data_IF_854134568592
#
_entry.id   IF_854134568592
#
_cell.length_a   1.000
_cell.length_b   1.000
_cell.length_c   1.000
_cell.angle_alpha   90.00
_cell.angle_beta   90.00
_cell.angle_gamma   90.00
#
_symmetry.space_group_name_H-M   'P 1'
#
loop_
_entity.id
_entity.type
_entity.pdbx_description
1 polymer ?
#
# COMPACT_ATOMS: atom_id res chain seq x y z
N UNK A 1 -5.33 6.55 -23.85
CA UNK A 1 -5.34 5.61 -22.83
C UNK A 1 -5.57 5.83 -21.54
N UNK A 2 -6.29 5.57 -20.69
CA UNK A 2 -5.84 5.77 -19.22
C UNK A 2 -5.56 4.71 -18.45
N UNK A 3 -5.10 4.62 -17.17
CA UNK A 3 -4.59 3.70 -16.05
C UNK A 3 -5.15 3.85 -15.07
N UNK A 4 -6.08 2.93 -15.06
CA UNK A 4 -7.30 3.07 -14.23
C UNK A 4 -6.67 3.02 -12.26
N UNK A 5 -5.80 2.09 -12.65
CA UNK A 5 -4.39 2.20 -11.15
C UNK A 5 -2.83 1.56 -11.21
N UNK A 6 -2.42 2.34 -10.38
CA UNK A 6 -1.19 1.43 -10.35
C UNK A 6 -1.01 0.68 -8.88
N UNK A 7 -0.89 -0.45 -8.86
CA UNK A 7 -1.09 -1.14 -7.14
C UNK A 7 -0.14 -1.91 -6.95
N UNK A 8 0.93 -1.78 -5.48
CA UNK A 8 1.69 -1.78 -4.97
C UNK A 8 1.80 -2.81 -4.36
N UNK A 9 1.83 -4.01 -4.33
CA UNK A 9 1.82 -5.44 -2.96
C UNK A 9 3.17 -5.51 -2.62
N UNK A 10 3.00 -5.16 -1.28
CA UNK A 10 3.98 -5.46 -0.27
C UNK A 10 3.56 -6.09 0.83
N UNK A 11 4.43 -6.64 1.02
CA UNK A 11 4.19 -7.18 3.15
C UNK A 11 4.90 -6.27 3.43
N UNK A 12 4.70 -5.14 4.64
CA UNK A 12 5.59 -4.72 5.33
C UNK A 12 5.61 -5.39 6.88
N UNK A 13 5.36 -6.33 7.09
CA UNK A 13 5.15 -7.09 8.35
C UNK A 13 4.30 -6.43 9.85
N UNK A 14 4.79 -6.77 10.81
CA UNK A 14 4.22 -5.82 11.95
C UNK A 14 5.07 -6.09 12.95
N UNK A 15 5.32 -4.56 13.53
CA UNK A 15 5.29 -2.99 13.25
C UNK A 15 6.16 -2.90 11.54
N UNK A 16 5.35 -1.80 11.31
CA UNK A 16 5.71 -1.68 9.70
C UNK A 16 7.22 -1.59 9.77
N UNK A 17 7.69 -1.81 8.39
CA UNK A 17 8.85 -1.15 7.80
C UNK A 17 8.68 -0.21 7.19
N UNK A 18 9.04 0.95 7.87
CA UNK A 18 9.02 2.20 7.00
C UNK A 18 9.77 2.33 5.90
N UNK A 19 11.24 1.59 5.74
CA UNK A 19 12.11 1.53 4.85
C UNK A 19 11.88 0.85 3.50
N UNK A 20 10.95 -0.13 3.79
CA UNK A 20 10.34 -0.83 2.41
C UNK A 20 9.48 -0.15 2.22
N UNK A 21 8.47 0.43 3.09
CA UNK A 21 7.50 1.04 2.13
C UNK A 21 7.57 2.27 2.03
N UNK A 22 8.73 3.32 2.43
CA UNK A 22 9.29 3.99 1.10
C UNK A 22 9.98 4.25 0.03
N UNK A 23 10.40 2.72 -0.05
CA UNK A 23 11.02 2.25 -1.44
C UNK A 23 9.35 1.91 -1.96
N UNK A 24 8.38 1.65 -1.84
CA UNK A 24 7.70 1.42 -2.64
C UNK A 24 6.47 2.92 -3.33
N UNK A 25 6.72 3.91 -2.12
CA UNK A 25 6.37 4.98 -2.48
C UNK A 25 7.05 5.90 -3.59
N UNK A 26 8.82 5.89 -3.66
CA UNK A 26 9.74 6.16 -4.37
C UNK A 26 9.39 5.54 -6.37
N UNK A 27 9.36 4.26 -5.74
CA UNK A 27 8.95 3.45 -6.93
C UNK A 27 7.53 3.76 -7.51
N UNK A 28 6.33 4.21 -6.83
CA UNK A 28 4.85 4.45 -7.38
C UNK A 28 5.10 5.95 -8.12
N UNK A 29 5.83 6.50 -7.34
CA UNK A 29 6.30 8.35 -7.72
C UNK A 29 7.10 8.12 -9.33
N UNK A 30 7.63 7.00 -9.56
CA UNK A 30 8.75 7.32 -10.64
C UNK A 30 7.85 6.19 -11.56
N UNK A 31 7.26 5.30 -11.33
CA UNK A 31 6.01 4.18 -12.49
C UNK A 31 4.92 5.68 -12.55
N UNK A 32 4.68 6.89 -11.87
CA UNK A 32 3.56 7.26 -12.01
C UNK A 32 4.23 8.75 -13.52
N UNK A 33 5.46 9.38 -12.93
CA UNK A 33 6.33 9.80 -13.99
C UNK A 33 6.53 9.25 -15.28
N UNK A 34 6.97 8.24 -15.17
CA UNK A 34 7.08 7.77 -16.23
C UNK A 34 5.83 7.13 -17.59
N UNK A 35 4.80 6.73 -17.02
CA UNK A 35 3.79 6.54 -17.59
C UNK A 35 3.24 8.01 -18.22
N UNK A 36 3.14 9.04 -17.52
CA UNK A 36 2.67 10.25 -17.39
C UNK A 36 3.30 10.98 -18.83
N UNK A 37 4.23 10.86 -19.22
CA UNK A 37 5.77 10.61 -19.65
C UNK A 37 5.57 10.08 -21.65
N UNK A 38 4.90 8.89 -20.76
CA UNK A 38 4.31 7.90 -22.40
C UNK A 38 3.24 8.38 -22.61
N UNK A 39 2.26 9.42 -22.15
CA UNK A 39 0.94 9.80 -22.73
C UNK A 39 -0.01 9.45 -21.76
N UNK A 40 0.83 8.67 -20.82
CA UNK A 40 -0.99 7.75 -20.26
C UNK A 40 -1.54 8.94 -18.86
N UNK A 41 -2.54 8.92 -18.63
CA UNK A 41 -3.23 9.24 -17.47
C UNK A 41 -2.98 8.41 -16.56
N UNK A 42 -2.52 8.14 -15.24
CA UNK A 42 -2.67 7.96 -14.16
C UNK A 42 -3.97 8.44 -13.37
N UNK A 43 -4.74 7.35 -12.73
CA UNK A 43 -5.87 8.13 -12.49
C UNK A 43 -6.01 7.68 -10.69
N UNK A 44 -4.92 6.38 -10.47
CA UNK A 44 -5.19 6.23 -9.07
C UNK A 44 -3.80 5.31 -8.64
N UNK A 45 -3.26 5.53 -7.41
CA UNK A 45 -2.01 4.89 -7.06
C UNK A 45 -2.37 4.34 -5.73
N UNK A 46 -1.81 2.64 -5.44
CA UNK A 46 -2.98 1.67 -4.50
C UNK A 46 -1.95 1.03 -3.69
N UNK A 47 -1.69 0.81 -2.06
CA UNK A 47 -1.11 -0.49 -1.97
C UNK A 47 -2.12 -1.29 -1.19
N UNK A 48 -1.34 -2.35 -1.56
CA UNK A 48 -2.12 -3.99 -1.26
C UNK A 48 -1.26 -4.52 -0.17
N UNK A 49 -1.58 -4.84 0.86
CA UNK A 49 -0.97 -5.44 2.10
C UNK A 49 -1.43 -6.73 2.16
N UNK A 50 -0.91 -7.94 2.76
CA UNK A 50 -1.16 -9.19 3.20
C UNK A 50 -1.81 -9.23 4.27
N UNK A 51 -3.01 -10.03 4.72
CA UNK A 51 -4.07 -10.45 5.67
C UNK A 51 -3.72 -10.07 6.86
N UNK A 52 -4.73 -9.02 7.70
CA UNK A 52 -4.35 -8.83 9.06
C UNK A 52 -3.81 -9.60 9.91
N UNK A 53 -4.22 -11.33 9.89
CA UNK A 53 -3.89 -11.98 10.51
C UNK A 53 -2.35 -12.45 10.42
N UNK A 54 -2.08 -12.93 9.25
CA UNK A 54 -0.54 -12.59 8.51
C UNK A 54 0.39 -11.53 9.39
N UNK A 55 -0.16 -10.31 8.69
CA UNK A 55 0.53 -9.48 9.59
C UNK A 55 1.37 -8.97 11.29
N UNK A 56 0.17 -9.76 11.90
CA UNK A 56 0.13 -9.15 13.13
C UNK A 56 0.40 -10.03 14.19
N UNK A 57 0.74 -11.71 13.12
CA UNK A 57 0.28 -13.57 13.74
C UNK A 57 -0.47 -13.02 14.69
N UNK A 58 -1.36 -12.62 14.72
CA UNK A 58 -2.46 -12.65 15.86
C UNK A 58 -4.24 -12.57 15.39
N UNK A 59 -5.03 -13.69 15.90
CA UNK A 59 -6.25 -13.90 14.95
C UNK A 59 -7.47 -12.94 15.69
N UNK A 60 -6.45 -12.84 16.95
CA UNK A 60 -7.62 -11.72 17.63
C UNK A 60 -7.99 -10.32 17.59
N UNK A 61 -6.96 -9.91 16.22
CA UNK A 61 -7.22 -8.73 15.18
C UNK A 61 -6.83 -7.56 16.99
N UNK A 62 -6.53 -7.57 18.03
CA UNK A 62 -6.20 -6.67 18.96
C UNK A 62 -5.53 -5.39 18.20
N UNK A 63 -4.68 -5.32 17.77
CA UNK A 63 -3.85 -4.71 17.15
C UNK A 63 -4.18 -4.21 15.73
N UNK A 64 -5.31 -4.15 15.35
CA UNK A 64 -5.98 -4.67 13.52
C UNK A 64 -5.97 -2.84 13.56
N UNK A 65 -6.85 -2.39 14.92
CA UNK A 65 -6.70 -0.73 14.72
C UNK A 65 -5.57 -0.30 14.10
N UNK A 66 -4.68 0.14 15.60
CA UNK A 66 -3.04 0.16 15.50
C UNK A 66 -2.50 0.28 13.96
N UNK A 67 -3.07 -0.76 13.45
CA UNK A 67 -2.12 -1.25 12.37
C UNK A 67 -2.90 -0.84 10.97
N UNK A 68 -4.29 -0.35 10.96
CA UNK A 68 -5.03 0.29 10.03
C UNK A 68 -4.85 1.45 10.17
N UNK A 69 -4.32 2.37 11.24
CA UNK A 69 -4.02 3.61 11.27
C UNK A 69 -2.81 4.01 11.05
N UNK A 70 -1.63 2.75 11.13
CA UNK A 70 -0.28 3.21 11.36
C UNK A 70 -0.34 3.08 8.65
N UNK A 71 -0.81 2.13 8.45
CA UNK A 71 -0.72 1.53 7.18
C UNK A 71 -1.63 3.38 6.70
N UNK A 72 -2.85 3.47 6.94
CA UNK A 72 -3.38 4.43 6.49
C UNK A 72 -1.99 6.03 6.28
N UNK A 73 -1.77 6.16 7.69
CA UNK A 73 -0.74 7.21 7.97
C UNK A 73 0.28 7.28 6.91
N UNK A 74 0.87 6.43 7.07
CA UNK A 74 2.27 5.40 6.02
C UNK A 74 1.86 5.82 4.18
N UNK A 75 0.69 5.24 4.07
CA UNK A 75 0.66 5.34 2.54
C UNK A 75 -0.08 6.50 2.08
N UNK A 76 -0.83 7.58 3.04
CA UNK A 76 -0.97 8.66 2.22
C UNK A 76 0.32 9.99 2.57
N UNK A 77 1.17 9.38 2.84
CA UNK A 77 2.29 10.32 3.61
C UNK A 77 3.32 9.74 2.02
N UNK A 78 3.10 8.48 1.57
CA UNK A 78 3.84 8.53 0.38
C UNK A 78 3.29 8.81 -0.94
N UNK A 79 1.78 9.16 -0.81
CA UNK A 79 1.04 9.67 -2.07
C UNK A 79 0.30 8.17 -2.31
N UNK A 80 -0.13 7.69 -1.51
CA UNK A 80 -1.11 6.56 -2.12
C UNK A 80 -2.76 6.78 -1.92
N UNK A 81 -3.45 6.20 -3.00
CA UNK A 81 -4.87 7.02 -2.91
C UNK A 81 -5.80 6.34 -1.66
N UNK A 82 -4.92 5.01 -1.61
CA UNK A 82 -5.81 3.95 -1.26
C UNK A 82 -5.26 2.44 -0.52
N UNK A 83 -4.99 1.83 0.37
CA UNK A 83 -4.67 1.04 0.88
C UNK A 83 -5.72 -0.14 1.26
N UNK A 84 -5.27 -1.45 0.84
CA UNK A 84 -6.25 -2.76 1.38
C UNK A 84 -5.64 -3.61 1.95
N UNK A 85 -6.12 -4.46 3.35
CA UNK A 85 -5.68 -5.05 3.93
C UNK A 85 -6.64 -6.45 4.12
N UNK A 86 -5.75 -7.37 2.95
CA UNK A 86 -5.86 -8.80 2.71
C UNK A 86 -5.35 -9.74 2.02
N UNK A 87 -6.12 -10.70 1.40
CA UNK A 87 -7.66 -11.52 1.80
C UNK A 87 -7.46 -11.67 3.21
N UNK A 88 -8.53 -11.63 3.97
CA UNK A 88 -8.88 -12.63 5.02
C UNK A 88 -9.49 -14.14 4.79
N UNK A 89 -8.74 -15.33 4.68
CA UNK A 89 -8.88 -16.77 4.36
C UNK A 89 -10.57 -16.81 5.27
N UNK A 90 -11.77 -16.71 4.76
CA UNK A 90 -12.76 -17.48 5.35
C UNK A 90 -12.73 -18.50 6.14
#
# INVERSE_FOLDING_TARGET
>A
MKIRSITIFLDPGWPLDLSLLKKAGDFTAQAVAALTDAGYEVQTTRLAVSSFVHLLNDPSARDLLPLARALEAEAISMGFNYVSIGPVPL
#
